data_IF_023212848384
#
_entry.id   IF_023212848384
#
_cell.length_a   1.000
_cell.length_b   1.000
_cell.length_c   1.000
_cell.angle_alpha   90.00
_cell.angle_beta   90.00
_cell.angle_gamma   90.00
#
_symmetry.space_group_name_H-M   'P 1'
#
loop_
_entity.id
_entity.type
_entity.pdbx_description
1 polymer ?
#
# COMPACT_ATOMS: atom_id res chain seq x y z
N UNK A 1 -15.72 0.23 10.88
CA UNK A 1 -14.66 0.02 10.59
C UNK A 1 -14.86 -0.59 9.14
N UNK A 2 -13.75 -0.18 7.96
CA UNK A 2 -13.81 -0.87 6.71
C UNK A 2 -12.67 -1.04 6.21
N UNK A 3 -11.69 -2.09 6.96
CA UNK A 3 -10.24 -2.19 7.03
C UNK A 3 -10.26 -2.83 5.42
N UNK A 4 -8.96 -2.43 5.04
CA UNK A 4 -8.62 -3.32 3.79
C UNK A 4 -7.06 -3.19 3.17
N UNK A 5 -6.37 -4.24 3.61
CA UNK A 5 -5.28 -4.58 3.62
C UNK A 5 -4.80 -4.83 2.06
N UNK A 6 -3.86 -4.05 1.24
CA UNK A 6 -3.31 -4.73 -0.28
C UNK A 6 -1.96 -5.10 -0.07
N UNK A 7 -1.41 -6.02 -0.40
CA UNK A 7 -0.04 -6.38 0.20
C UNK A 7 0.06 -7.90 -0.99
N UNK A 8 1.29 -8.43 -0.26
CA UNK A 8 1.49 -9.89 -1.40
C UNK A 8 2.10 -10.75 -0.29
N UNK A 9 1.41 -12.22 -0.54
CA UNK A 9 1.93 -13.16 0.29
C UNK A 9 2.86 -13.48 0.66
N UNK A 10 4.37 -13.00 0.19
CA UNK A 10 5.67 -13.07 0.22
C UNK A 10 6.20 -12.02 1.10
N UNK A 11 4.89 -10.90 1.78
CA UNK A 11 5.57 -9.88 2.50
C UNK A 11 5.32 -10.32 3.95
N UNK A 12 6.24 -9.80 4.78
CA UNK A 12 5.84 -10.48 6.30
C UNK A 12 4.84 -9.36 6.90
N UNK A 13 5.60 -8.19 6.55
CA UNK A 13 4.41 -7.04 7.34
C UNK A 13 3.03 -6.97 6.80
N UNK A 14 2.51 -7.74 5.28
CA UNK A 14 1.79 -8.01 5.09
C UNK A 14 0.87 -9.01 5.80
N UNK A 15 1.60 -9.82 6.19
CA UNK A 15 1.31 -11.10 7.18
C UNK A 15 0.96 -10.52 8.52
N UNK A 16 1.82 -9.43 9.53
CA UNK A 16 1.81 -9.29 10.32
C UNK A 16 0.67 -8.39 10.33
N UNK A 17 0.13 -7.44 9.35
CA UNK A 17 -0.89 -6.42 9.51
C UNK A 17 -2.09 -7.95 9.26
N UNK A 18 -2.44 -8.45 8.88
CA UNK A 18 -3.54 -9.29 9.16
C UNK A 18 -3.40 -9.81 9.77
N UNK A 19 -2.94 -10.33 10.67
CA UNK A 19 -2.69 -10.98 12.22
C UNK A 19 -3.08 -9.99 13.34
N UNK A 20 -2.77 -9.03 12.66
CA UNK A 20 -3.18 -7.59 13.81
C UNK A 20 -4.63 -7.59 14.07
N UNK A 21 -5.62 -7.38 12.88
CA UNK A 21 -6.42 -7.29 12.83
C UNK A 21 -7.24 -8.46 12.84
N UNK A 22 -7.05 -9.93 12.49
CA UNK A 22 -7.53 -11.21 12.99
C UNK A 22 -7.28 -11.11 14.65
N UNK A 23 -6.21 -11.06 15.22
CA UNK A 23 -6.05 -11.19 16.70
C UNK A 23 -7.04 -9.83 17.58
N UNK A 24 -7.76 -9.08 16.59
CA UNK A 24 -8.61 -8.51 17.35
C UNK A 24 -10.07 -8.00 17.24
N UNK A 25 -10.31 -9.21 16.51
CA UNK A 25 -11.59 -9.50 15.54
C UNK A 25 -12.27 -8.71 14.51
N UNK A 26 -11.29 -7.65 14.22
CA UNK A 26 -11.62 -7.28 13.22
C UNK A 26 -11.83 -7.70 12.03
N UNK A 27 -12.83 -7.46 10.84
CA UNK A 27 -13.33 -7.81 9.56
C UNK A 27 -12.15 -7.42 8.95
N UNK A 28 -11.48 -7.77 7.97
CA UNK A 28 -10.69 -6.82 6.73
C UNK A 28 -11.17 -7.64 5.52
N UNK A 29 -10.50 -7.06 4.45
CA UNK A 29 -10.42 -7.41 3.01
C UNK A 29 -9.26 -7.91 2.35
N UNK A 30 -8.35 -8.73 2.46
CA UNK A 30 -7.06 -8.90 1.89
C UNK A 30 -7.06 -8.85 0.28
N UNK A 31 -6.37 -7.85 -0.65
CA UNK A 31 -6.58 -7.45 -1.62
C UNK A 31 -4.85 -7.90 -2.08
N UNK A 32 -4.91 -9.07 -2.58
CA UNK A 32 -3.20 -9.39 -3.41
C UNK A 32 -2.74 -8.18 -4.40
N UNK A 33 -2.04 -7.61 -4.56
CA UNK A 33 -1.57 -6.92 -5.45
C UNK A 33 -1.43 -7.41 -6.59
N UNK A 34 -1.02 -8.63 -6.90
CA UNK A 34 -0.12 -9.28 -8.02
C UNK A 34 -1.71 -10.08 -9.08
N UNK A 35 -2.78 -10.32 -7.91
CA UNK A 35 -4.06 -10.56 -8.91
C UNK A 35 -5.01 -9.66 -9.02
N UNK A 36 -5.41 -8.93 -7.97
CA UNK A 36 -6.35 -7.67 -8.24
C UNK A 36 -6.21 -6.28 -8.35
N UNK A 37 -4.49 -5.99 -7.81
CA UNK A 37 -4.85 -4.49 -7.22
C UNK A 37 -5.29 -3.91 -6.86
N UNK A 38 -4.99 -2.32 -6.85
CA UNK A 38 -5.44 -1.13 -6.01
C UNK A 38 -5.72 -0.55 -7.55
N UNK A 39 -7.24 -0.71 -7.27
CA UNK A 39 -8.29 0.88 -8.27
C UNK A 39 -7.31 2.02 -8.08
N UNK A 40 -7.55 3.10 -9.15
CA UNK A 40 -7.14 4.38 -9.21
C UNK A 40 -7.72 5.39 -7.95
N UNK A 41 -8.91 5.19 -7.83
CA UNK A 41 -9.55 5.63 -6.88
C UNK A 41 -8.94 5.23 -5.45
N UNK A 42 -8.80 3.96 -5.07
CA UNK A 42 -8.27 3.74 -3.86
C UNK A 42 -6.41 4.37 -4.05
N UNK A 43 -5.92 4.34 -5.18
CA UNK A 43 -4.46 4.53 -4.87
C UNK A 43 -4.60 6.41 -4.38
N UNK A 44 -5.33 7.23 -5.63
CA UNK A 44 -5.19 8.12 -5.25
C UNK A 44 -5.96 8.99 -3.26
N UNK A 45 -6.70 7.95 -2.91
CA UNK A 45 -7.21 8.15 -1.47
C UNK A 45 -5.56 8.00 -1.04
N UNK A 46 -5.03 6.99 -1.05
CA UNK A 46 -3.90 6.50 0.13
C UNK A 46 -2.79 7.60 -0.54
N UNK A 47 -2.55 7.93 -1.47
CA UNK A 47 -1.62 8.75 -1.59
C UNK A 47 -2.04 10.35 -0.66
N UNK A 48 -2.99 10.65 -1.06
CA UNK A 48 -3.61 11.30 0.15
C UNK A 48 -3.30 11.35 1.31
N UNK A 49 -4.05 10.32 1.75
CA UNK A 49 -3.93 10.08 3.32
C UNK A 49 -2.24 10.34 3.80
N UNK A 50 -0.89 9.89 3.15
CA UNK A 50 -0.14 9.64 3.33
C UNK A 50 0.77 10.96 3.22
N UNK A 51 0.29 12.19 2.20
CA UNK A 51 0.63 13.50 2.25
C UNK A 51 1.51 13.36 0.52
N UNK A 52 1.48 12.40 -0.13
CA UNK A 52 2.35 11.55 -1.80
C UNK A 52 1.84 10.66 -1.76
N UNK A 53 2.22 10.45 -2.99
CA UNK A 53 2.38 9.13 -3.35
C UNK A 53 3.59 8.69 -3.86
N UNK A 54 4.74 9.08 -3.53
CA UNK A 54 6.40 9.17 -3.03
C UNK A 54 6.44 7.76 -1.95
N UNK A 55 5.75 8.24 -1.01
CA UNK A 55 5.42 7.17 0.05
C UNK A 55 5.54 6.27 -0.25
N UNK A 56 4.16 5.80 -1.18
CA UNK A 56 4.33 4.43 -1.62
C UNK A 56 5.35 3.67 -2.56
N UNK A 57 5.99 4.73 -2.86
CA UNK A 57 7.16 3.60 -3.60
C UNK A 57 7.97 2.87 -2.53
N UNK A 58 8.85 1.73 -2.79
CA UNK A 58 9.50 0.87 -2.10
C UNK A 58 10.53 0.56 -2.25
N UNK A 59 11.95 1.69 -2.09
CA UNK A 59 13.19 1.68 -2.63
C UNK A 59 13.70 0.45 -2.50
N UNK A 60 13.55 -0.59 -1.89
CA UNK A 60 14.07 -1.92 -2.02
C UNK A 60 13.24 -2.93 -3.03
N UNK A 61 11.93 -2.13 -3.62
CA UNK A 61 11.43 -2.99 -4.72
C UNK A 61 12.11 -3.83 -5.59
N UNK A 62 12.23 -5.42 -5.85
CA UNK A 62 12.82 -5.85 -6.59
C UNK A 62 12.98 -5.82 -8.21
N UNK A 63 12.05 -5.36 -8.84
CA UNK A 63 12.04 -4.72 -9.99
C UNK A 63 12.71 -3.13 -10.04
N UNK A 64 14.19 -3.34 -10.22
CA UNK A 64 14.87 -2.87 -10.23
C UNK A 64 14.95 -1.47 -11.38
N UNK A 65 14.75 -2.14 -12.30
CA UNK A 65 14.89 -1.57 -13.80
C UNK A 65 13.35 -0.23 -14.05
N UNK A 66 12.32 -1.08 -13.74
CA UNK A 66 11.31 -0.27 -13.81
C UNK A 66 11.44 0.74 -12.57
N UNK A 67 12.12 0.74 -11.37
CA UNK A 67 12.43 1.69 -10.34
C UNK A 67 13.16 3.01 -10.74
N UNK A 68 14.15 2.47 -11.73
CA UNK A 68 15.08 2.84 -12.22
C UNK A 68 14.71 4.28 -13.54
N UNK A 69 13.19 3.79 -13.97
CA UNK A 69 12.51 3.98 -15.00
C UNK A 69 11.83 5.10 -14.41
N UNK A 70 11.03 4.40 -13.04
CA UNK A 70 10.19 5.84 -12.43
C UNK A 70 10.99 7.08 -12.40
N UNK A 71 12.40 6.60 -11.83
CA UNK A 71 13.50 8.25 -10.98
C UNK A 71 13.64 8.96 -12.53
N UNK A 72 13.83 8.20 -13.70
CA UNK A 72 14.19 8.93 -14.85
C UNK A 72 12.79 10.07 -15.54
N UNK A 73 11.52 9.88 -15.11
CA UNK A 73 10.75 10.52 -15.45
C UNK A 73 10.35 11.80 -14.69
N UNK A 74 9.41 13.02 -15.64
CA UNK A 74 9.09 14.19 -14.55
C UNK A 74 8.14 13.67 -13.93
N UNK A 75 7.62 14.53 -12.88
CA UNK A 75 6.92 14.28 -11.54
C UNK A 75 5.38 13.38 -11.71
N UNK A 76 4.91 14.52 -12.61
CA UNK A 76 3.27 14.40 -13.15
C UNK A 76 2.83 12.93 -13.86
N UNK A 77 4.50 12.50 -14.56
CA UNK A 77 4.59 11.19 -15.21
C UNK A 77 5.03 9.98 -14.21
N UNK A 78 5.52 10.30 -13.39
CA UNK A 78 5.72 9.25 -11.68
C UNK A 78 5.08 8.41 -11.53
N UNK A 79 3.48 9.44 -10.85
CA UNK A 79 2.27 9.45 -10.40
C UNK A 79 1.41 7.93 -11.35
N UNK A 80 1.41 8.02 -12.55
CA UNK A 80 0.78 7.45 -13.40
C UNK A 80 1.65 6.08 -13.35
N UNK A 81 2.85 6.14 -13.88
CA UNK A 81 3.82 5.14 -13.95
C UNK A 81 3.71 3.78 -12.51
N UNK A 82 4.12 4.63 -11.47
CA UNK A 82 4.05 4.02 -10.37
C UNK A 82 2.78 3.09 -10.12
N UNK A 83 1.71 4.18 -10.42
CA UNK A 83 0.10 3.38 -10.64
C UNK A 83 0.02 2.10 -11.31
N UNK A 84 0.36 1.90 -12.51
CA UNK A 84 0.66 1.18 -13.70
C UNK A 84 1.81 -0.12 -13.33
N UNK A 85 2.46 0.23 -11.85
CA UNK A 85 3.81 -0.55 -11.68
C UNK A 85 3.84 -0.91 -10.35
N UNK A 86 2.28 -1.89 -9.68
CA UNK A 86 2.05 -1.82 -8.03
C UNK A 86 2.89 -2.66 -7.58
N UNK A 87 4.07 -3.38 -8.25
CA UNK A 87 5.06 -3.91 -8.09
C UNK A 87 6.14 -3.09 -7.24
N UNK A 88 6.30 -1.75 -7.37
CA UNK A 88 6.92 -1.10 -6.77
C UNK A 88 6.30 -0.55 -5.46
N UNK A 89 5.23 -0.96 -5.21
CA UNK A 89 4.24 -0.42 -4.01
C UNK A 89 5.64 -1.01 -2.43
N UNK A 90 5.44 -0.19 -1.41
CA UNK A 90 5.55 -0.56 -0.41
C UNK A 90 4.66 -1.21 0.12
N UNK A 91 4.84 -2.09 1.25
CA UNK A 91 3.83 -3.19 1.47
C UNK A 91 3.85 -3.48 2.76
N UNK A 92 3.18 -3.56 3.58
CA UNK A 92 1.46 -3.41 3.45
C UNK A 92 0.53 -1.95 3.39
N UNK A 93 -0.23 -1.90 2.12
CA UNK A 93 -0.94 -0.19 2.39
C UNK A 93 -2.16 -0.43 2.68
N UNK A 94 -2.57 -0.02 3.89
CA UNK A 94 -4.04 -0.69 4.78
C UNK A 94 -4.48 0.78 5.22
N UNK A 95 -6.04 0.52 4.56
CA UNK A 95 -7.05 1.67 4.06
C UNK A 95 -7.89 1.30 5.54
N UNK A 96 -8.66 2.06 5.93
CA UNK A 96 -9.86 2.64 6.53
C UNK A 96 -10.66 3.39 5.97
N UNK A 97 -11.53 3.61 5.54
CA UNK A 97 -12.23 4.61 4.77
C UNK A 97 -11.11 5.17 3.82
N UNK A 98 -11.16 6.95 4.62
CA UNK A 98 -10.02 8.02 3.89
C UNK A 98 -8.76 7.54 4.88
N UNK A 99 -8.19 7.02 5.83
CA UNK A 99 -7.52 6.90 6.35
C UNK A 99 -6.34 5.90 5.62
N UNK A 100 -5.27 5.95 5.67
CA UNK A 100 -4.45 5.08 5.03
C UNK A 100 -2.77 4.83 5.60
N UNK A 101 -1.94 3.57 5.34
CA UNK A 101 -0.94 3.71 6.41
C UNK A 101 -0.36 2.84 5.24
N UNK A 102 1.22 2.81 4.90
CA UNK A 102 2.24 2.04 4.64
C UNK A 102 3.15 1.32 5.47
N UNK A 103 2.99 0.04 5.55
CA UNK A 103 4.18 -0.68 5.89
C UNK A 103 2.89 -1.07 7.26
N UNK A 104 4.03 -2.01 8.45
CA UNK A 104 3.55 -2.39 9.46
C UNK A 104 2.78 -1.23 10.41
N UNK A 105 2.09 -0.33 10.97
CA UNK A 105 1.92 0.53 11.90
C UNK A 105 1.12 0.33 12.65
N UNK A 106 1.19 -0.60 13.62
CA UNK A 106 -0.17 -1.28 15.12
C UNK A 106 -0.42 -0.18 15.44
N UNK A 107 0.55 1.01 15.65
CA UNK A 107 0.24 2.08 16.78
C UNK A 107 -0.40 2.81 16.38
N UNK A 108 -0.86 3.36 15.05
CA UNK A 108 -1.58 4.08 14.04
C UNK A 108 -2.99 3.70 14.25
N UNK A 109 -2.99 1.95 13.88
CA UNK A 109 -4.52 1.46 13.69
C UNK A 109 -4.91 1.21 15.01
N UNK A 110 -4.24 1.05 16.12
CA UNK A 110 -4.98 0.82 17.24
C UNK A 110 -5.73 2.17 17.74
N UNK A 111 -5.47 3.33 17.10
CA UNK A 111 -6.16 4.57 17.34
C UNK A 111 -7.48 4.75 16.42
N UNK A 112 -7.19 4.05 15.43
CA UNK A 112 -8.42 3.39 14.39
C UNK A 112 -9.65 3.11 14.85
N UNK A 113 -9.35 2.40 15.88
CA UNK A 113 -10.48 1.56 17.45
C UNK A 113 -11.42 2.51 17.95
#
# INVERSE_FOLDING_TARGET
MNIQIFGTSKCFDTKKAQRYFKERGIKFQMIDLKEKGMSRGEFDNVARALGGWEKLVDPAAKDKQTLALLDALVDWQKEDKLFENQQLFKTPIVRNGRKGTVGYQPEIWKDWE
#
